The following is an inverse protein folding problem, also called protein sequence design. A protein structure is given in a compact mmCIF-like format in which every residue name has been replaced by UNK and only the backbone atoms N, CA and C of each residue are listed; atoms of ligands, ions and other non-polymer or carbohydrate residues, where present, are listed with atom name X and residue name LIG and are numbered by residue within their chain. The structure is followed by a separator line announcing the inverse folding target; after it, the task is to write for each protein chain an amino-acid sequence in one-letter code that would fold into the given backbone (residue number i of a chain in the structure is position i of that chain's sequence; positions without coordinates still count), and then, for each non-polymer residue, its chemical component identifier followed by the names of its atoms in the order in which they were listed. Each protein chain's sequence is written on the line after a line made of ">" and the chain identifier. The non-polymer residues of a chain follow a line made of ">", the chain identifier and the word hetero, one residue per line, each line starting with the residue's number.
data_IF_958925783990
#
_entry.id   IF_958925783990
#
_cell.length_a   1.000
_cell.length_b   1.000
_cell.length_c   1.000
_cell.angle_alpha   90.00
_cell.angle_beta   90.00
_cell.angle_gamma   90.00
#
_symmetry.space_group_name_H-M   'P 1'
#
loop_
_entity.id
_entity.type
_entity.pdbx_description
1 polymer ?
#
# COMPACT_ATOMS: atom_id res chain seq x y z
N UNK A 1 -17.89 9.69 6.27
CA UNK A 1 -16.44 9.28 5.48
C UNK A 1 -15.61 10.72 6.60
N UNK A 2 -13.88 9.81 6.93
CA UNK A 2 -13.25 10.42 7.52
C UNK A 2 -12.63 11.18 6.46
N UNK A 3 -12.61 12.94 6.81
CA UNK A 3 -11.74 13.69 5.74
C UNK A 3 -10.29 13.43 5.77
N UNK A 4 -9.26 14.18 4.93
CA UNK A 4 -7.96 14.06 4.92
C UNK A 4 -7.44 14.43 5.81
N UNK A 5 -7.86 15.59 7.09
CA UNK A 5 -6.92 15.94 8.21
C UNK A 5 -7.53 14.82 9.56
N UNK A 6 -8.67 14.06 9.28
CA UNK A 6 -9.01 13.64 10.51
C UNK A 6 -8.32 11.90 9.82
N UNK A 7 -8.22 11.49 8.73
CA UNK A 7 -7.24 10.48 8.61
C UNK A 7 -5.94 10.38 9.29
N UNK A 8 -4.89 11.85 8.73
CA UNK A 8 -3.68 11.90 9.06
C UNK A 8 -3.77 12.48 10.48
N UNK A 9 -4.97 13.01 11.35
CA UNK A 9 -4.53 13.32 12.74
C UNK A 9 -3.12 12.66 13.56
N UNK A 10 -3.56 11.21 13.46
CA UNK A 10 -2.00 10.90 14.43
C UNK A 10 -0.95 10.66 13.60
N UNK A 11 -0.76 10.76 12.11
CA UNK A 11 0.49 11.42 11.73
C UNK A 11 0.83 12.45 12.29
N UNK A 12 0.34 13.62 12.46
CA UNK A 12 0.20 15.20 12.55
C UNK A 12 0.77 14.85 14.38
N UNK A 13 0.26 14.09 15.00
CA UNK A 13 0.64 13.84 16.34
C UNK A 13 1.89 13.03 16.55
N UNK A 14 2.15 12.32 15.84
CA UNK A 14 3.34 11.02 15.86
C UNK A 14 4.68 11.40 15.11
N UNK A 15 4.82 12.23 14.16
CA UNK A 15 5.49 12.73 12.74
C UNK A 15 6.41 11.28 12.87
N UNK A 16 6.09 10.37 12.31
CA UNK A 16 6.53 9.04 12.13
C UNK A 16 7.41 9.11 11.13
N UNK A 17 8.37 8.05 10.64
CA UNK A 17 9.18 8.62 9.48
C UNK A 17 8.39 7.83 7.71
N UNK A 18 7.60 7.20 8.17
CA UNK A 18 7.00 6.37 7.41
C UNK A 18 5.10 6.25 7.63
N UNK A 19 4.72 6.89 6.61
CA UNK A 19 3.24 6.45 7.23
C UNK A 19 2.28 5.69 5.22
N UNK A 20 0.97 5.32 5.72
CA UNK A 20 0.50 4.60 4.19
C UNK A 20 -0.67 6.03 3.71
N UNK A 21 -0.72 5.66 2.46
CA UNK A 21 -1.01 6.28 1.81
C UNK A 21 -2.09 5.77 0.62
N UNK A 22 -3.62 5.04 0.94
CA UNK A 22 -4.28 4.40 0.25
C UNK A 22 -4.65 5.04 -1.32
N UNK A 23 -3.88 5.14 -2.14
CA UNK A 23 -4.52 5.67 -3.37
C UNK A 23 -5.69 4.89 -3.38
N UNK A 24 -6.33 5.91 -4.04
CA UNK A 24 -7.79 5.36 -5.00
C UNK A 24 -9.07 5.39 -4.65
N UNK A 25 -10.07 5.08 -4.96
CA UNK A 25 -11.38 4.66 -4.31
C UNK A 25 -11.66 3.03 -5.49
N UNK A 26 -12.02 2.09 -4.19
CA UNK A 26 -12.30 1.11 -4.46
C UNK A 26 -13.42 0.46 -3.78
N UNK A 27 -13.82 -0.73 -4.38
CA UNK A 27 -15.07 -1.74 -3.42
C UNK A 27 -14.30 -2.22 -2.70
N UNK A 28 -14.88 -2.20 -1.33
CA UNK A 28 -14.41 -3.16 0.05
C UNK A 28 -14.74 -3.94 1.00
N UNK A 29 -14.87 -5.14 0.16
CA UNK A 29 -15.99 -6.20 0.54
C UNK A 29 -17.48 -6.11 0.31
N UNK A 30 -18.08 -5.88 0.86
CA UNK A 30 -19.46 -5.29 1.35
C UNK A 30 -19.34 -3.46 0.85
N UNK A 31 -18.40 -2.96 1.02
CA UNK A 31 -18.49 -1.59 1.25
C UNK A 31 -17.56 -0.68 0.14
N UNK A 32 -17.15 0.54 0.58
CA UNK A 32 -15.76 1.02 -0.38
C UNK A 32 -15.18 1.46 0.46
N UNK A 33 -14.07 1.77 0.03
CA UNK A 33 -12.83 2.87 0.52
C UNK A 33 -13.23 3.44 -0.31
N UNK A 34 -12.72 4.60 0.17
CA UNK A 34 -13.08 6.16 -0.48
C UNK A 34 -11.94 6.99 -0.39
N UNK A 35 -11.08 7.28 -1.59
CA UNK A 35 -9.96 8.73 -1.59
C UNK A 35 -9.86 9.35 -2.83
N UNK A 36 -10.66 9.99 -3.12
CA UNK A 36 -10.90 10.82 -4.11
C UNK A 36 -9.70 11.75 -4.84
N UNK A 37 -9.20 12.01 -6.04
CA UNK A 37 -8.13 12.42 -6.21
C UNK A 37 -7.83 13.91 -5.53
N UNK A 38 -8.84 14.64 -4.89
CA UNK A 38 -8.26 15.37 -4.29
C UNK A 38 -8.57 15.27 -2.89
N UNK A 39 -9.02 14.16 -2.47
CA UNK A 39 -8.39 14.05 -0.74
C UNK A 39 -6.84 13.16 -0.98
N UNK A 40 -6.55 12.72 -2.06
CA UNK A 40 -5.52 12.18 -2.04
C UNK A 40 -4.23 13.51 -2.59
N UNK A 41 -4.63 14.22 -2.81
CA UNK A 41 -3.66 15.70 -3.50
C UNK A 41 -3.61 16.57 -2.23
N UNK A 42 -4.50 16.57 -1.46
CA UNK A 42 -4.55 16.91 -0.26
C UNK A 42 -3.76 16.38 1.34
N UNK A 43 -3.87 14.80 1.34
CA UNK A 43 -3.38 14.08 2.15
C UNK A 43 -1.71 13.92 1.53
N UNK A 44 -1.42 13.57 0.22
CA UNK A 44 0.15 13.74 -0.30
C UNK A 44 0.25 15.07 0.36
N UNK A 45 -0.06 16.32 0.23
CA UNK A 45 0.21 17.79 0.30
C UNK A 45 0.68 17.37 1.96
N UNK A 46 -0.13 17.48 3.06
CA UNK A 46 -0.01 17.19 4.62
C UNK A 46 0.90 16.38 4.44
N UNK A 47 1.18 15.07 3.94
CA UNK A 47 1.95 14.26 4.69
C UNK A 47 3.53 14.75 4.41
N UNK A 48 3.52 15.42 3.10
CA UNK A 48 4.44 15.69 2.86
C UNK A 48 5.50 17.20 3.41
N UNK A 49 4.32 18.06 3.75
CA UNK A 49 4.76 19.07 4.80
C UNK A 49 5.16 19.05 6.31
N UNK A 50 4.71 17.71 6.71
CA UNK A 50 4.69 16.97 7.66
C UNK A 50 6.35 16.62 7.56
N UNK A 51 6.95 16.30 6.62
CA UNK A 51 8.39 15.76 6.49
C UNK A 51 8.57 13.97 6.26
N UNK A 52 7.34 13.69 6.44
CA UNK A 52 7.30 12.11 6.22
C UNK A 52 6.78 11.77 5.51
N UNK A 53 7.82 10.07 5.11
CA UNK A 53 7.69 9.61 3.38
C UNK A 53 6.01 8.73 3.56
N UNK A 54 4.97 8.81 2.45
CA UNK A 54 4.47 8.27 1.76
C UNK A 54 4.78 6.94 1.37
N UNK A 55 3.85 6.03 1.84
CA UNK A 55 4.29 4.43 1.21
C UNK A 55 2.82 4.44 0.80
N UNK A 56 2.97 4.68 -0.50
CA UNK A 56 2.15 4.97 -1.34
C UNK A 56 0.60 3.19 -1.72
N UNK A 57 0.42 2.88 -1.13
CA UNK A 57 -0.57 1.73 -1.56
C UNK A 57 -1.39 1.57 -2.78
N UNK A 58 -1.14 0.53 -3.68
CA UNK A 58 -1.46 0.21 -4.83
C UNK A 58 -2.16 -0.63 -4.60
N UNK A 59 -3.70 -1.04 -5.47
CA UNK A 59 -4.49 -2.05 -5.45
C UNK A 59 -4.96 -2.37 -6.87
N UNK A 60 -4.53 -1.53 -7.62
CA UNK A 60 -4.64 -1.91 -9.32
C UNK A 60 -4.16 -0.37 -9.97
N UNK A 61 -3.92 -0.94 -11.51
CA UNK A 61 -3.02 -0.39 -12.16
C UNK A 61 -3.46 1.03 -12.72
N UNK A 62 -4.93 1.78 -12.64
CA UNK A 62 -5.02 3.34 -12.31
C UNK A 62 -4.54 3.72 -11.43
N UNK A 63 -4.40 3.15 -10.23
CA UNK A 63 -4.11 3.78 -8.97
C UNK A 63 -2.50 4.25 -9.33
N UNK A 64 -1.59 3.23 -9.82
CA UNK A 64 -0.23 3.78 -9.85
C UNK A 64 -0.29 5.17 -11.26
N UNK A 65 -1.06 4.62 -11.79
CA UNK A 65 -1.14 5.80 -12.90
C UNK A 65 -1.33 7.40 -12.08
N UNK A 66 -1.98 7.47 -11.01
CA UNK A 66 -2.48 8.63 -10.88
C UNK A 66 -1.32 8.52 -9.81
N UNK A 67 -0.97 7.80 -8.95
CA UNK A 67 0.19 8.33 -8.19
C UNK A 67 1.39 8.49 -8.78
N UNK A 68 1.71 8.32 -10.28
CA UNK A 68 2.54 9.21 -11.13
C UNK A 68 1.76 10.47 -11.42
N UNK A 69 0.99 11.05 -11.53
CA UNK A 69 0.11 12.59 -11.55
C UNK A 69 0.60 12.83 -9.85
N UNK A 70 0.82 12.85 -9.00
CA UNK A 70 1.08 13.22 -8.02
C UNK A 70 2.76 13.26 -7.58
N UNK A 71 3.73 12.54 -8.39
CA UNK A 71 4.73 13.07 -8.53
C UNK A 71 4.86 13.98 -9.41
N UNK A 72 4.36 13.87 -10.27
CA UNK A 72 4.33 14.91 -11.52
C UNK A 72 3.66 16.38 -10.82
N UNK A 73 3.12 16.50 -9.74
CA UNK A 73 2.49 17.44 -9.20
C UNK A 73 3.53 18.17 -8.27
N UNK A 74 4.79 16.94 -8.17
CA UNK A 74 5.53 17.80 -7.06
C UNK A 74 4.82 17.01 -5.65
N UNK A 75 3.95 16.13 -5.07
CA UNK A 75 3.54 16.00 -4.08
C UNK A 75 4.18 14.64 -3.30
N UNK A 76 4.72 14.01 -4.17
CA UNK A 76 5.55 12.90 -3.46
C UNK A 76 7.39 13.47 -3.96
N UNK A 77 7.77 13.26 -2.67
CA UNK A 77 9.41 13.18 -3.21
C UNK A 77 9.95 11.98 -3.10
N UNK A 78 10.91 12.18 -4.14
CA UNK A 78 12.23 11.08 -4.34
C UNK A 78 12.80 10.36 -3.33
N UNK A 79 13.47 9.20 -4.01
CA UNK A 79 12.35 8.52 -4.19
C UNK A 79 11.10 7.60 -3.63
N UNK A 80 10.11 7.72 -4.59
CA UNK A 80 9.10 7.32 -3.98
C UNK A 80 8.88 5.08 -3.86
N UNK A 81 8.02 5.54 -2.83
CA UNK A 81 7.99 4.25 -2.17
C UNK A 81 6.50 3.81 -2.27
N UNK A 82 6.32 2.38 -3.12
CA UNK A 82 5.40 2.04 -3.27
C UNK A 82 4.49 0.38 -2.47
N UNK A 83 3.46 0.23 -2.38
CA UNK A 83 3.28 -1.08 -2.15
C UNK A 83 2.20 -1.88 -2.91
N UNK A 84 2.54 -2.79 -3.40
CA UNK A 84 1.30 -3.86 -3.93
C UNK A 84 0.79 -4.62 -3.49
N UNK A 85 -0.36 -3.92 -3.33
CA UNK A 85 -1.10 -4.71 -2.59
C UNK A 85 -2.26 -5.70 -3.42
N UNK A 86 -1.75 -7.24 -2.99
CA UNK A 86 -2.32 -8.07 -3.66
C UNK A 86 -3.72 -9.27 -2.84
N UNK A 87 -4.47 -9.14 -3.68
CA UNK A 87 -5.94 -10.29 -3.38
C UNK A 87 -6.77 -9.45 -2.52
N UNK A 88 -6.97 -8.53 -2.62
CA UNK A 88 -8.25 -7.85 -1.62
C UNK A 88 -9.27 -7.90 -2.32
N UNK A 89 -10.80 -8.50 -1.86
CA UNK A 89 -11.36 -8.46 -3.16
C UNK A 89 -12.00 -7.41 -4.06
N UNK A 90 -11.98 -7.47 -4.90
CA UNK A 90 -12.49 -6.56 -6.25
C UNK A 90 -10.97 -5.50 -6.96
N UNK A 91 -10.26 -6.15 -6.10
CA UNK A 91 -9.10 -5.43 -6.89
C UNK A 91 -8.26 -6.48 -7.44
N UNK A 92 -6.92 -5.72 -8.03
CA UNK A 92 -5.93 -6.93 -7.98
C UNK A 92 -6.02 -8.48 -7.66
N UNK A 93 -6.49 -9.39 -8.29
CA UNK A 93 -5.98 -10.56 -7.69
C UNK A 93 -4.55 -10.85 -7.84
N UNK A 94 -4.40 -11.97 -6.31
CA UNK A 94 -2.70 -12.80 -5.95
C UNK A 94 -2.92 -13.13 -7.22
N UNK A 95 -1.83 -13.34 -7.86
CA UNK A 95 -1.07 -13.82 -9.20
C UNK A 95 -0.01 -13.17 -9.54
N UNK A 96 1.17 -14.00 -10.14
CA UNK A 96 2.06 -13.57 -10.73
C UNK A 96 1.95 -12.65 -11.62
N UNK A 97 1.13 -12.52 -12.45
CA UNK A 97 0.59 -12.00 -13.92
C UNK A 97 0.13 -10.05 -13.18
N UNK A 98 -0.63 -10.41 -12.66
CA UNK A 98 -1.08 -9.28 -11.63
C UNK A 98 0.06 -8.33 -10.83
N UNK A 99 0.25 -9.37 -10.24
CA UNK A 99 1.90 -8.84 -9.20
C UNK A 99 2.85 -7.51 -10.73
N UNK A 100 3.25 -8.73 -11.65
CA UNK A 100 4.26 -8.83 -12.64
C UNK A 100 3.77 -7.03 -13.86
N UNK A 101 2.49 -6.90 -14.07
CA UNK A 101 1.68 -5.89 -14.63
C UNK A 101 1.77 -4.70 -13.67
N UNK A 102 1.56 -4.41 -12.14
CA UNK A 102 1.86 -3.23 -11.57
C UNK A 102 3.21 -3.41 -11.09
N UNK A 103 4.16 -3.94 -11.18
CA UNK A 103 5.67 -4.02 -11.05
C UNK A 103 6.14 -2.95 -12.45
N UNK A 104 5.94 -3.49 -13.25
CA UNK A 104 6.16 -2.76 -14.50
C UNK A 104 6.05 -1.15 -15.56
N UNK A 105 4.68 -1.27 -14.05
CA UNK A 105 3.81 0.25 -14.33
C UNK A 105 4.57 1.37 -13.29
N UNK A 106 5.53 0.98 -12.63
CA UNK A 106 6.25 1.32 -11.48
C UNK A 106 7.10 2.81 -12.26
N UNK A 107 7.49 3.92 -11.44
CA UNK A 107 8.49 4.25 -11.63
C UNK A 107 9.82 3.85 -11.60
N UNK A 108 10.80 3.81 -12.85
CA UNK A 108 12.10 3.50 -12.79
C UNK A 108 13.19 3.60 -11.52
N UNK A 109 12.77 4.48 -10.33
CA UNK A 109 13.72 4.82 -9.43
C UNK A 109 13.04 4.50 -8.07
N UNK A 110 11.74 3.66 -8.04
CA UNK A 110 10.68 3.62 -7.21
C UNK A 110 11.71 2.36 -6.41
N UNK A 111 11.24 2.72 -4.74
CA UNK A 111 11.32 1.89 -3.72
C UNK A 111 10.06 1.21 -3.65
N UNK A 112 10.19 -0.05 -3.64
CA UNK A 112 8.50 -1.10 -3.53
C UNK A 112 8.48 -2.64 -3.20
N UNK A 113 7.67 -2.95 -2.48
CA UNK A 113 7.17 -3.94 -1.68
C UNK A 113 6.14 -4.50 -2.67
N UNK A 114 5.92 -6.31 -2.25
CA UNK A 114 4.52 -6.63 -2.32
C UNK A 114 4.19 -7.53 -0.86
N UNK A 115 2.86 -7.63 -1.51
CA UNK A 115 2.18 -8.71 -0.37
C UNK A 115 0.78 -9.47 -0.96
N UNK A 116 -0.23 -10.36 -0.22
CA UNK A 116 -0.73 -10.65 -0.35
C UNK A 116 -1.74 -11.04 0.82
N UNK A 117 -2.83 -11.10 0.53
CA UNK A 117 -3.76 -11.34 1.86
C UNK A 117 -3.86 -12.91 2.41
N UNK A 118 -3.91 -13.49 3.75
CA UNK A 118 -4.32 -14.84 3.86
C UNK A 118 -3.36 -15.71 3.47
N UNK A 119 -4.33 -16.47 3.03
CA UNK A 119 -3.47 -17.96 2.59
C UNK A 119 -2.26 -17.51 1.23
N UNK A 120 -2.56 -16.20 0.58
CA UNK A 120 -1.57 -15.68 -0.89
C UNK A 120 -0.12 -14.82 0.05
N UNK A 121 -0.38 -15.14 1.36
CA UNK A 121 0.92 -14.21 1.92
C UNK A 121 2.48 -14.62 1.12
N UNK A 122 2.61 -15.75 1.32
CA UNK A 122 4.04 -16.28 1.06
C UNK A 122 3.82 -17.03 -0.08
N UNK A 123 2.95 -17.23 -1.28
CA UNK A 123 3.23 -16.90 -2.01
C UNK A 123 3.88 -15.62 -2.86
N UNK A 124 2.83 -15.06 -1.87
CA UNK A 124 3.07 -13.06 -3.12
C UNK A 124 4.62 -12.50 -2.80
N UNK A 125 5.17 -13.08 -1.35
CA UNK A 125 6.18 -12.80 -0.72
C UNK A 125 7.40 -13.29 -1.45
N UNK A 126 6.91 -14.75 -2.08
CA UNK A 126 8.00 -15.03 -2.99
C UNK A 126 7.90 -14.47 -4.18
N UNK A 127 6.63 -13.92 -4.53
CA UNK A 127 7.02 -13.19 -6.21
C UNK A 127 7.46 -11.91 -6.10
N UNK A 128 7.56 -11.11 -5.22
CA UNK A 128 7.69 -10.20 -4.64
C UNK A 128 9.57 -9.91 -5.06
N UNK A 129 9.53 -11.18 -4.20
CA UNK A 129 11.40 -11.41 -3.81
C UNK A 129 12.04 -11.38 -5.37
N UNK A 130 11.54 -12.56 -6.49
CA UNK A 130 11.50 -12.80 -7.57
C UNK A 130 11.43 -11.60 -8.26
N UNK A 131 10.58 -10.39 -8.08
CA UNK A 131 11.09 -9.08 -9.34
C UNK A 131 11.66 -8.28 -8.82
N UNK A 132 12.02 -8.63 -7.68
CA UNK A 132 13.27 -7.50 -7.13
C UNK A 132 12.70 -6.62 -6.40
N UNK A 133 11.74 -6.85 -5.78
CA UNK A 133 10.92 -5.88 -4.59
C UNK A 133 10.97 -6.19 -3.06
N UNK A 134 10.83 -5.61 -2.11
CA UNK A 134 11.11 -5.73 -0.86
C UNK A 134 9.49 -6.43 -0.65
N UNK A 135 9.15 -7.19 0.71
CA UNK A 135 8.40 -7.53 1.24
C UNK A 135 7.35 -7.85 2.31
N UNK A 136 6.19 -7.76 2.48
CA UNK A 136 5.48 -7.41 3.91
C UNK A 136 4.62 -8.85 4.11
N UNK A 137 4.97 -8.98 5.25
CA UNK A 137 4.25 -9.91 6.08
C UNK A 137 3.91 -9.19 7.40
N UNK A 138 2.54 -10.30 8.20
CA UNK A 138 2.50 -9.93 9.59
C UNK A 138 0.79 -10.46 9.68
N UNK A 139 0.31 -10.34 11.05
CA UNK A 139 -0.56 -10.58 11.42
C UNK A 139 -2.10 -9.98 10.82
N UNK A 140 -2.17 -8.29 10.49
CA UNK A 140 -2.71 -7.85 9.24
C UNK A 140 -3.02 -8.40 8.59
N UNK A 141 -2.30 -8.98 7.74
CA UNK A 141 -2.39 -9.34 6.48
C UNK A 141 -2.46 -10.78 6.39
N UNK A 142 -2.13 -12.00 7.32
CA UNK A 142 -2.62 -13.08 7.46
C UNK A 142 -2.64 -13.56 9.07
N UNK A 143 -3.50 -14.24 9.37
CA UNK A 143 -3.81 -15.06 11.01
C UNK A 143 -3.27 -16.26 10.93
N UNK A 144 -2.82 -17.53 9.98
CA UNK A 144 -2.37 -18.30 9.96
C UNK A 144 -0.87 -18.63 9.63
N UNK A 145 0.07 -19.44 9.86
CA UNK A 145 1.42 -19.69 10.29
C UNK A 145 1.09 -20.80 9.11
N UNK A 146 0.48 -21.69 9.04
CA UNK A 146 0.03 -22.82 8.18
C UNK A 146 -1.68 -23.25 8.07
N UNK A 147 -1.90 -23.61 7.32
CA UNK A 147 -3.18 -24.19 7.18
C UNK A 147 -3.81 -24.72 8.49
N UNK A 148 -4.52 -24.20 9.14
CA UNK A 148 -5.18 -24.55 10.58
C UNK A 148 -4.24 -24.03 12.04
N UNK A 149 -3.44 -23.39 11.46
CA UNK A 149 -2.74 -22.96 12.69
C UNK A 149 -2.23 -21.44 12.99
N UNK A 150 -2.50 -20.70 13.75
CA UNK A 150 -2.97 -19.56 13.80
C UNK A 150 -1.20 -19.39 14.13
N UNK A 151 -0.47 -17.93 13.69
CA UNK A 151 0.63 -17.07 14.10
C UNK A 151 0.53 -17.05 15.45
N UNK A 152 1.37 -16.94 16.12
CA UNK A 152 1.84 -16.39 17.25
C UNK A 152 2.49 -15.58 17.51
N UNK A 153 1.85 -14.29 17.48
CA UNK A 153 3.09 -12.45 18.13
C UNK A 153 4.05 -13.57 19.90
N UNK A 154 5.33 -13.33 19.65
CA UNK A 154 6.19 -13.28 20.68
C UNK A 154 4.98 -12.74 21.70
N UNK A 155 5.09 -13.39 23.16
CA UNK A 155 4.96 -12.35 24.63
C UNK A 155 5.74 -11.01 24.78
N UNK A 156 4.56 -10.08 24.33
CA UNK A 156 5.08 -8.78 25.48
C UNK A 156 5.21 -8.83 26.15
N UNK A 157 6.30 -9.10 26.89
CA UNK A 157 7.20 -9.00 28.14
C UNK A 157 6.51 -7.50 29.11
#
# INVERSE_FOLDING_TARGET
>A
MANPEERLAHVKNMLPEICTLDCGTQNYSSTAYVSTPDMLREMAKIIQELGVKPEIEVFELGQIWFAKQLIKEGLIDEPPLFQLCMGIPWTAEANAENMLALRNMLPENSIWAGFGISRLQMPMVAQAMILGGNVRVGLEDNLYLKKRCTCKQWPTG
#
